data_IF_228304965211
#
_entry.id   IF_228304965211
#
_cell.length_a   1.000
_cell.length_b   1.000
_cell.length_c   1.000
_cell.angle_alpha   90.00
_cell.angle_beta   90.00
_cell.angle_gamma   90.00
#
_symmetry.space_group_name_H-M   'P 1'
#
loop_
_entity.id
_entity.type
_entity.pdbx_description
1 polymer ?
#
# COMPACT_ATOMS: atom_id res chain seq x y z
N UNK A 1 -24.72 -11.31 40.69
CA UNK A 1 -24.36 -9.63 40.93
C UNK A 1 -24.78 -8.89 41.16
N UNK A 2 -25.30 -8.35 42.41
CA UNK A 2 -26.35 -7.49 42.34
C UNK A 2 -25.79 -6.50 42.45
N UNK A 3 -25.93 -5.57 41.29
CA UNK A 3 -25.49 -4.04 41.44
C UNK A 3 -26.41 -3.02 42.17
N UNK A 4 -25.67 -2.29 42.74
CA UNK A 4 -26.89 -1.33 43.55
C UNK A 4 -26.62 0.06 42.82
N UNK A 5 -27.96 0.07 42.32
CA UNK A 5 -27.98 1.06 41.10
C UNK A 5 -27.82 2.82 41.61
N UNK A 6 -27.78 2.57 42.96
CA UNK A 6 -27.23 4.43 43.70
C UNK A 6 -25.99 4.82 43.33
N UNK A 7 -24.77 3.64 43.66
CA UNK A 7 -23.55 4.36 43.17
C UNK A 7 -23.09 4.87 42.00
N UNK A 8 -22.23 6.05 42.37
CA UNK A 8 -21.81 6.95 40.83
C UNK A 8 -21.35 6.38 40.31
N UNK A 9 -21.11 6.24 38.30
CA UNK A 9 -19.99 5.23 37.71
C UNK A 9 -18.80 5.10 38.28
N UNK A 10 -18.04 6.40 38.54
CA UNK A 10 -16.59 6.39 39.18
C UNK A 10 -16.15 5.37 40.42
N UNK A 11 -17.24 5.64 40.90
CA UNK A 11 -17.48 4.66 42.49
C UNK A 11 -16.96 3.39 42.32
N UNK A 12 -18.30 2.64 41.22
CA UNK A 12 -17.88 1.42 40.56
C UNK A 12 -16.53 0.84 39.64
N UNK A 13 -16.20 1.81 39.25
CA UNK A 13 -15.05 1.70 38.44
C UNK A 13 -14.37 1.10 39.37
N UNK A 14 -13.67 2.29 40.25
CA UNK A 14 -12.58 2.05 41.27
C UNK A 14 -12.84 0.98 42.44
N UNK A 15 -14.04 -0.03 42.20
CA UNK A 15 -14.52 -0.67 43.37
C UNK A 15 -14.05 -2.26 42.33
N UNK A 16 -14.37 -1.50 41.22
CA UNK A 16 -13.65 -2.90 40.82
C UNK A 16 -12.68 -3.04 40.17
N UNK A 17 -11.80 -2.16 40.06
CA UNK A 17 -10.31 -1.89 39.82
C UNK A 17 -9.29 -2.55 41.07
N UNK A 18 -9.78 -2.13 42.41
CA UNK A 18 -9.75 -2.79 43.75
C UNK A 18 -9.73 -3.85 44.31
N UNK A 19 -11.18 -4.52 43.25
CA UNK A 19 -11.28 -5.82 43.50
C UNK A 19 -9.72 -7.12 43.56
N UNK A 20 -10.31 -8.08 44.06
CA UNK A 20 -8.70 -9.17 44.52
C UNK A 20 -9.35 -9.39 42.99
N UNK A 21 -10.22 -10.02 42.32
CA UNK A 21 -10.48 -10.11 40.83
C UNK A 21 -9.51 -9.56 40.19
N UNK A 22 -9.56 -8.11 39.60
CA UNK A 22 -8.61 -7.33 38.88
C UNK A 22 -7.44 -7.81 39.11
N UNK A 23 -6.76 -7.64 40.64
CA UNK A 23 -6.07 -7.55 40.88
C UNK A 23 -4.75 -8.65 40.59
N UNK A 24 -5.69 -10.19 40.67
CA UNK A 24 -5.00 -11.10 40.12
C UNK A 24 -5.14 -11.20 38.64
N UNK A 25 -5.95 -10.78 37.70
CA UNK A 25 -6.11 -10.64 36.52
C UNK A 25 -4.55 -9.90 36.00
N UNK A 26 -4.42 -8.90 36.86
CA UNK A 26 -3.49 -7.79 36.40
C UNK A 26 -1.69 -8.50 36.71
N UNK A 27 -2.05 -9.21 37.49
CA UNK A 27 -0.73 -9.71 38.07
C UNK A 27 -0.49 -10.91 37.51
N UNK A 28 -1.08 -11.90 36.73
CA UNK A 28 -1.46 -12.80 35.52
C UNK A 28 -1.28 -12.32 34.77
N UNK A 29 -0.99 -11.18 33.43
CA UNK A 29 -1.11 -10.41 32.75
C UNK A 29 0.44 -9.73 33.06
N UNK A 30 0.86 -9.42 33.50
CA UNK A 30 2.41 -9.28 34.06
C UNK A 30 3.49 -10.28 34.57
N UNK A 31 3.07 -11.47 34.71
CA UNK A 31 3.62 -12.78 34.14
C UNK A 31 3.55 -13.18 32.91
N UNK A 32 2.40 -12.98 32.37
CA UNK A 32 2.18 -14.00 30.83
C UNK A 32 3.15 -12.65 30.02
N UNK A 33 2.86 -11.48 30.16
CA UNK A 33 4.03 -10.06 29.52
C UNK A 33 5.81 -10.26 29.33
N UNK A 34 6.09 -10.94 30.75
CA UNK A 34 7.90 -11.68 31.08
C UNK A 34 7.95 -13.20 30.73
N UNK A 35 7.08 -13.56 30.69
CA UNK A 35 7.13 -15.23 30.10
C UNK A 35 7.08 -15.32 28.73
N UNK A 36 6.71 -14.39 27.86
CA UNK A 36 6.19 -13.81 26.63
C UNK A 36 4.60 -14.93 25.63
N UNK A 37 4.34 -15.13 26.62
CA UNK A 37 3.02 -15.77 26.85
C UNK A 37 1.95 -14.67 26.88
N UNK A 38 1.87 -13.29 26.61
CA UNK A 38 1.09 -12.41 26.74
C UNK A 38 0.07 -12.32 25.59
N UNK A 39 -1.15 -12.09 26.44
CA UNK A 39 -2.19 -12.37 25.04
C UNK A 39 -2.25 -11.60 24.17
N UNK A 40 -2.48 -11.23 23.50
CA UNK A 40 -1.87 -9.65 22.40
C UNK A 40 -3.54 -9.01 22.38
N UNK A 41 -3.71 -7.69 22.93
CA UNK A 41 -5.19 -7.10 22.78
C UNK A 41 -5.11 -6.55 21.30
N UNK A 42 -6.30 -6.63 21.42
CA UNK A 42 -7.08 -6.09 19.76
C UNK A 42 -6.12 -4.23 19.46
N UNK A 43 -5.20 -4.46 19.89
CA UNK A 43 -4.87 -3.01 19.81
C UNK A 43 -3.31 -3.22 19.95
N UNK A 44 -2.38 -4.24 20.64
CA UNK A 44 -1.30 -4.19 19.70
C UNK A 44 -1.56 -5.16 18.36
N UNK A 45 -2.53 -5.74 18.07
CA UNK A 45 -2.45 -6.20 16.62
C UNK A 45 -3.05 -4.88 15.07
N UNK A 46 -3.80 -4.26 16.02
CA UNK A 46 -3.97 -2.95 14.77
C UNK A 46 -2.61 -2.04 14.66
N UNK A 47 -1.71 -2.04 15.71
CA UNK A 47 -0.54 -1.38 15.53
C UNK A 47 0.51 -2.33 14.68
N UNK A 48 0.71 -3.65 15.29
CA UNK A 48 1.43 -4.38 13.86
C UNK A 48 1.10 -4.59 12.81
N UNK A 49 -0.55 -4.45 12.57
CA UNK A 49 -1.11 -4.67 11.17
C UNK A 49 -0.85 -3.23 10.31
N UNK A 50 -0.97 -2.18 10.72
CA UNK A 50 -0.62 -0.80 10.72
C UNK A 50 1.08 -0.91 10.07
N UNK A 51 1.56 -1.26 11.06
CA UNK A 51 3.01 -1.60 10.77
C UNK A 51 3.44 -2.07 8.92
N UNK A 52 2.89 -3.31 8.81
CA UNK A 52 3.11 -4.21 8.10
C UNK A 52 2.51 -3.69 6.05
N UNK A 53 1.40 -3.06 6.81
CA UNK A 53 0.63 -2.18 5.98
C UNK A 53 1.67 -0.68 5.11
N UNK A 54 2.18 -0.15 6.00
CA UNK A 54 3.19 0.84 5.65
C UNK A 54 4.08 0.37 4.83
N UNK A 55 5.11 -0.69 5.59
CA UNK A 55 6.02 -1.32 4.84
C UNK A 55 5.56 -2.26 3.24
N UNK A 56 4.55 -2.27 3.25
CA UNK A 56 4.29 -3.07 2.33
C UNK A 56 3.84 -1.92 1.27
N UNK A 57 3.05 -0.86 1.67
CA UNK A 57 2.87 0.39 0.50
C UNK A 57 4.39 0.73 -0.11
N UNK A 58 5.30 0.90 1.14
CA UNK A 58 6.69 1.37 0.69
C UNK A 58 7.11 1.00 -0.37
N UNK A 59 7.57 -0.36 -0.18
CA UNK A 59 8.02 -1.20 -0.75
C UNK A 59 6.99 -1.52 -2.44
N UNK A 60 5.65 -1.41 -2.57
CA UNK A 60 4.99 -1.10 -4.09
C UNK A 60 5.73 0.31 -4.32
N UNK A 61 5.66 1.81 -3.76
CA UNK A 61 6.27 2.58 -4.01
C UNK A 61 7.57 2.54 -5.12
N UNK A 62 8.30 1.35 -4.28
CA UNK A 62 9.77 1.56 -4.97
C UNK A 62 9.78 0.57 -5.63
N UNK A 63 8.93 -0.57 -6.08
CA UNK A 63 8.77 -1.38 -7.31
C UNK A 63 8.03 -0.70 -8.52
N UNK A 64 6.82 0.34 -7.62
CA UNK A 64 6.40 1.64 -9.00
C UNK A 64 7.50 2.19 -9.71
N UNK A 65 8.28 2.96 -8.79
CA UNK A 65 9.95 3.99 -9.14
C UNK A 65 10.77 2.83 -9.93
N UNK A 66 11.20 1.64 -9.91
CA UNK A 66 11.79 0.61 -10.49
C UNK A 66 11.04 0.20 -11.95
N UNK A 67 9.96 -0.08 -11.67
CA UNK A 67 9.13 -0.18 -13.22
C UNK A 67 9.48 1.05 -14.28
N UNK A 68 8.94 2.43 -13.54
CA UNK A 68 9.19 3.75 -14.27
C UNK A 68 10.47 4.19 -15.03
N UNK A 69 11.93 3.60 -13.57
CA UNK A 69 12.59 4.16 -14.14
C UNK A 69 13.37 3.28 -15.29
N UNK A 70 13.37 2.08 -15.40
CA UNK A 70 13.25 0.76 -15.94
C UNK A 70 12.82 1.13 -17.50
N UNK A 71 11.59 2.04 -17.79
CA UNK A 71 10.68 1.96 -19.17
C UNK A 71 10.37 0.44 -19.10
N UNK A 72 9.39 -0.29 -17.95
CA UNK A 72 8.36 -0.92 -18.20
C UNK A 72 7.55 -0.57 -17.59
N UNK A 73 6.31 -1.01 -18.60
CA UNK A 73 4.51 -1.12 -18.66
C UNK A 73 4.58 -1.31 -17.15
N UNK A 74 3.24 -0.85 -16.02
CA UNK A 74 2.85 -0.78 -15.04
C UNK A 74 1.81 -2.45 -15.43
N UNK A 75 1.38 -2.95 -16.74
CA UNK A 75 0.77 -4.16 -16.98
C UNK A 75 1.76 -5.51 -16.44
N UNK A 76 3.06 -5.38 -16.69
CA UNK A 76 4.11 -6.13 -16.35
C UNK A 76 3.88 -6.79 -15.04
N UNK A 77 3.53 -6.17 -14.04
CA UNK A 77 3.10 -6.44 -12.73
C UNK A 77 1.92 -7.10 -12.52
N UNK A 78 1.25 -7.44 -14.02
CA UNK A 78 0.01 -8.56 -13.62
C UNK A 78 0.69 -9.85 -14.23
N UNK A 79 2.05 -10.06 -14.74
CA UNK A 79 2.00 -10.83 -15.41
C UNK A 79 3.65 -11.76 -14.56
N UNK A 80 4.41 -11.99 -15.42
CA UNK A 80 5.22 -12.89 -14.55
C UNK A 80 6.48 -12.08 -13.56
N UNK A 81 6.53 -10.95 -13.88
CA UNK A 81 7.15 -9.94 -12.80
C UNK A 81 7.08 -9.44 -11.62
N UNK A 82 5.62 -8.88 -11.60
CA UNK A 82 4.67 -9.66 -10.11
C UNK A 82 4.56 -10.84 -9.83
N UNK A 83 4.45 -11.54 -9.83
CA UNK A 83 4.07 -13.17 -10.02
C UNK A 83 5.43 -13.62 -8.71
N UNK A 84 6.95 -12.90 -9.34
CA UNK A 84 8.21 -13.32 -9.13
C UNK A 84 8.33 -12.57 -7.59
N UNK A 85 7.47 -11.60 -7.72
CA UNK A 85 7.55 -10.46 -6.75
C UNK A 85 6.82 -10.81 -5.44
N UNK A 86 5.45 -11.32 -5.75
CA UNK A 86 4.71 -11.26 -4.90
C UNK A 86 5.04 -12.68 -4.42
N UNK A 87 6.12 -14.21 -4.71
CA UNK A 87 6.68 -15.13 -4.49
C UNK A 87 7.96 -15.32 -3.67
N UNK A 88 8.76 -13.61 -3.79
CA UNK A 88 9.97 -13.67 -3.05
C UNK A 88 10.35 -12.34 -1.90
N UNK A 89 8.73 -11.57 -2.13
CA UNK A 89 8.84 -10.42 -1.18
C UNK A 89 7.46 -10.54 -0.94
N UNK A 90 7.94 -10.75 0.72
CA UNK A 90 6.00 -10.70 1.65
C UNK A 90 5.15 -9.40 1.37
N UNK A 91 6.10 -8.79 1.48
CA UNK A 91 5.34 -7.04 1.57
C UNK A 91 4.57 -7.01 0.03
N UNK A 92 5.02 -7.52 -0.89
CA UNK A 92 4.02 -7.27 -1.86
C UNK A 92 3.22 -8.03 -2.43
N UNK A 93 3.23 -9.15 -1.10
CA UNK A 93 2.24 -10.44 -1.69
C UNK A 93 0.60 -9.98 -1.98
N UNK A 94 0.07 -8.82 -1.50
CA UNK A 94 -1.05 -8.48 -1.58
C UNK A 94 -1.15 -7.44 -2.72
N UNK A 95 0.34 -6.61 -3.66
CA UNK A 95 0.40 -6.14 -4.24
C UNK A 95 -0.86 -6.00 -5.16
N UNK A 96 -1.39 -4.49 -5.52
CA UNK A 96 -2.45 -4.03 -6.52
C UNK A 96 -1.92 -4.80 -8.20
N UNK A 97 -2.81 -5.15 -8.71
CA UNK A 97 -2.85 -4.96 -10.21
C UNK A 97 -2.22 -3.81 -10.74
N UNK A 98 -1.90 -4.00 -11.79
CA UNK A 98 -0.66 -3.16 -12.90
C UNK A 98 -1.92 -1.48 -13.29
N UNK A 99 -3.05 -1.89 -13.24
CA UNK A 99 -4.00 -0.90 -13.53
C UNK A 99 -4.07 0.57 -12.10
N UNK A 100 -4.29 -0.34 -11.25
CA UNK A 100 -4.21 0.61 -9.54
C UNK A 100 -2.83 0.63 -9.35
N UNK A 101 -1.72 0.16 -9.88
CA UNK A 101 -0.31 0.79 -9.94
C UNK A 101 -0.48 1.89 -10.10
N UNK A 102 -0.94 2.00 -11.80
CA UNK A 102 -0.43 3.59 -12.49
C UNK A 102 -1.66 4.27 -12.10
N UNK A 103 -2.72 4.04 -11.79
CA UNK A 103 -3.81 4.94 -11.10
C UNK A 103 -3.57 5.80 -9.88
N UNK A 104 -3.02 5.34 -9.44
CA UNK A 104 -3.00 5.62 -7.48
C UNK A 104 -1.41 5.48 -7.10
N UNK A 105 -0.34 4.47 -7.18
CA UNK A 105 0.68 4.56 -6.53
C UNK A 105 2.05 5.14 -7.59
N UNK A 106 1.72 5.36 -8.93
CA UNK A 106 2.89 6.02 -9.62
C UNK A 106 2.86 7.80 -9.44
N UNK A 107 1.42 8.40 -9.35
CA UNK A 107 1.01 9.43 -8.81
C UNK A 107 1.72 10.11 -7.69
N UNK A 108 1.47 9.18 -7.07
CA UNK A 108 1.70 9.30 -5.43
C UNK A 108 3.33 9.16 -5.15
N UNK A 109 3.95 8.46 -6.20
CA UNK A 109 5.61 7.97 -6.21
C UNK A 109 6.11 9.47 -6.70
N UNK A 110 5.58 10.22 -7.67
CA UNK A 110 5.97 11.28 -8.54
C UNK A 110 5.44 12.17 -7.98
N UNK A 111 4.65 12.65 -7.26
CA UNK A 111 3.83 13.73 -6.87
C UNK A 111 5.12 14.87 -6.05
N UNK A 112 6.14 14.70 -5.67
CA UNK A 112 7.26 15.68 -5.37
C UNK A 112 7.85 16.13 -6.45
N UNK A 113 8.50 15.29 -7.30
CA UNK A 113 8.84 16.03 -8.40
C UNK A 113 8.11 16.20 -9.37
N UNK A 114 6.63 16.13 -9.53
CA UNK A 114 5.34 16.99 -10.22
C UNK A 114 5.41 18.46 -9.26
N UNK A 115 5.44 18.71 -7.75
CA UNK A 115 5.45 19.71 -7.25
C UNK A 115 6.75 20.79 -7.75
N UNK A 116 7.97 19.85 -7.67
CA UNK A 116 8.81 20.97 -7.99
C UNK A 116 9.22 20.78 -9.70
N UNK A 117 8.45 20.43 -11.04
CA UNK A 117 8.37 21.14 -11.76
C UNK A 117 7.24 21.84 -12.30
N UNK A 118 6.60 21.83 -11.17
CA UNK A 118 5.25 22.65 -11.39
C UNK A 118 5.81 24.04 -10.81
N UNK A 119 6.66 24.40 -9.87
CA UNK A 119 7.80 25.25 -9.25
C UNK A 119 8.51 25.65 -10.23
N UNK A 120 9.10 25.11 -10.64
CA UNK A 120 10.02 25.41 -11.70
C UNK A 120 9.62 25.95 -13.11
N UNK A 121 8.60 25.58 -13.22
CA UNK A 121 7.70 26.31 -14.69
C UNK A 121 6.79 27.49 -14.14
N UNK A 122 6.67 28.09 -13.32
CA UNK A 122 5.67 28.83 -13.10
C UNK A 122 6.11 30.16 -13.46
N UNK A 123 7.48 30.54 -13.67
CA UNK A 123 7.77 32.01 -13.85
C UNK A 123 8.53 31.94 -15.45
N UNK A 124 8.64 30.81 -15.61
CA UNK A 124 9.69 30.54 -17.23
C UNK A 124 8.68 30.40 -18.57
N UNK A 125 8.87 31.24 -19.44
CA UNK A 125 8.25 31.32 -20.97
C UNK A 125 8.33 29.67 -21.38
N UNK A 126 7.14 28.85 -21.46
CA UNK A 126 7.40 27.54 -22.05
C UNK A 126 6.68 27.71 -23.77
N UNK A 127 7.68 27.21 -24.55
CA UNK A 127 6.99 27.39 -25.95
C UNK A 127 6.91 25.95 -26.06
N UNK A 128 5.56 25.59 -26.75
CA UNK A 128 4.73 24.14 -27.09
C UNK A 128 5.62 23.82 -28.99
N UNK A 129 6.23 22.53 -28.73
CA UNK A 129 6.27 22.44 -30.18
C UNK A 129 5.10 20.77 -30.57
N UNK A 130 4.77 21.16 -31.60
CA UNK A 130 3.55 20.12 -31.48
C UNK A 130 4.09 19.83 -32.76
N UNK A 131 4.23 18.22 -33.07
CA UNK A 131 5.40 17.13 -34.27
C UNK A 131 3.43 16.25 -34.33
N UNK A 132 3.01 16.63 -35.89
CA UNK A 132 2.26 15.50 -36.18
C UNK A 132 2.52 14.55 -37.10
N UNK A 133 3.68 13.79 -36.80
CA UNK A 133 4.23 12.53 -37.65
C UNK A 133 3.35 11.43 -37.45
N UNK A 134 2.69 11.12 -38.82
CA UNK A 134 1.63 10.22 -38.67
C UNK A 134 2.51 8.75 -38.39
N UNK A 135 1.73 7.61 -37.12
CA UNK A 135 1.82 6.32 -37.11
C UNK A 135 2.19 5.35 -38.18
N UNK A 136 3.14 5.04 -38.89
CA UNK A 136 3.20 4.23 -40.18
C UNK A 136 3.63 2.42 -39.84
N UNK A 137 1.98 2.04 -38.97
CA UNK A 137 1.83 1.27 -38.97
C UNK A 137 2.04 0.37 -39.88
N UNK A 138 3.31 -0.21 -40.47
CA UNK A 138 3.09 -0.95 -41.86
C UNK A 138 2.54 -2.29 -41.84
N UNK A 139 1.13 -2.58 -42.28
CA UNK A 139 0.98 -3.76 -42.88
C UNK A 139 1.12 -4.35 -44.52
N UNK A 140 2.29 -5.46 -43.90
CA UNK A 140 2.86 -5.73 -45.27
C UNK A 140 1.27 -6.05 -46.28
N UNK A 141 1.47 -5.32 -47.62
CA UNK A 141 0.43 -5.06 -48.14
C UNK A 141 0.60 -6.72 -48.93
N UNK A 142 -0.02 -7.81 -48.69
CA UNK A 142 0.12 -9.31 -49.10
C UNK A 142 -0.32 -8.98 -51.01
N UNK A 143 0.65 -8.87 -51.60
CA UNK A 143 0.73 -8.39 -53.07
C UNK A 143 -0.52 -9.98 -53.22
N UNK A 144 -1.46 -9.59 -53.83
CA UNK A 144 -3.01 -10.25 -54.29
C UNK A 144 -1.93 -10.41 -56.17
N UNK A 145 -1.72 -11.52 -56.40
CA UNK A 145 -0.85 -11.89 -57.19
C UNK A 145 -2.46 -11.96 -58.32
N UNK A 146 -2.21 -10.83 -59.32
CA UNK A 146 -3.38 -10.81 -60.37
C UNK A 146 -3.04 -12.16 -60.98
N UNK A 147 -3.67 -12.99 -61.26
CA UNK A 147 -3.81 -14.15 -61.87
C UNK A 147 -4.68 -13.24 -63.18
N UNK A 148 -3.79 -12.99 -64.47
CA UNK A 148 -4.51 -12.96 -65.85
C UNK A 148 -4.41 -14.18 -66.07
N UNK A 149 -5.30 -14.22 -67.67
CA UNK A 149 -6.05 -15.46 -68.18
C UNK A 149 -6.91 -16.10 -67.31
#
# INVERSE_FOLDING_TARGET
MVTDPAKKPYDRIREHLMSSRHKKFKTASKEAETAGTSQQTLFDMSCRQRAKETEADGVIHDFVRALAYSGISMHQADGPLGDFARKYCKAVKTMPTGQRLRLKYLKEAFDKEMEKIRDDMRDVKVSVIVDESPDITGVPMSQKKRKSS
#
